data_IF_944224317809
#
_entry.id   IF_944224317809
#
_cell.length_a   1.000
_cell.length_b   1.000
_cell.length_c   1.000
_cell.angle_alpha   90.00
_cell.angle_beta   90.00
_cell.angle_gamma   90.00
#
_symmetry.space_group_name_H-M   'P 1'
#
loop_
_entity.id
_entity.type
_entity.pdbx_description
1 polymer ?
#
# COMPACT_ATOMS: atom_id res chain seq x y z
N UNK A 1 -14.21 15.68 -2.31
CA UNK A 1 -13.69 14.23 -2.80
C UNK A 1 -12.98 13.92 -3.87
N UNK A 2 -11.76 13.50 -3.52
CA UNK A 2 -11.00 12.42 -4.49
C UNK A 2 -12.04 11.51 -5.13
N UNK A 3 -12.20 10.98 -5.78
CA UNK A 3 -13.33 9.99 -6.25
C UNK A 3 -12.45 9.04 -7.27
N UNK A 4 -11.82 7.63 -7.08
CA UNK A 4 -10.71 6.66 -8.09
C UNK A 4 -11.75 6.18 -8.89
N UNK A 5 -13.47 6.62 -9.56
CA UNK A 5 -13.79 6.37 -10.22
C UNK A 5 -12.90 6.93 -12.11
N UNK A 6 -13.30 6.11 -12.42
CA UNK A 6 -12.52 5.74 -13.72
C UNK A 6 -11.25 6.20 -13.77
N UNK A 7 -10.20 5.61 -12.79
CA UNK A 7 -8.85 5.62 -12.42
C UNK A 7 -8.78 3.67 -13.00
N UNK A 8 -7.42 3.78 -13.36
CA UNK A 8 -6.98 2.61 -13.50
C UNK A 8 -7.57 1.51 -12.93
N UNK A 9 -8.00 0.58 -12.63
CA UNK A 9 -8.24 -0.83 -11.49
C UNK A 9 -9.47 -0.13 -9.93
N UNK A 10 -10.32 0.78 -11.22
CA UNK A 10 -11.63 1.07 -10.30
C UNK A 10 -12.75 -0.04 -10.78
N UNK A 11 -12.87 -0.49 -11.64
CA UNK A 11 -13.91 -1.72 -12.12
C UNK A 11 -13.46 -2.97 -11.53
N UNK A 12 -12.37 -3.72 -11.13
CA UNK A 12 -11.95 -4.38 -10.70
C UNK A 12 -11.86 -4.42 -9.07
N UNK A 13 -11.47 -3.22 -8.57
CA UNK A 13 -11.64 -2.70 -7.13
C UNK A 13 -13.23 -3.23 -7.08
N UNK A 14 -13.99 -2.51 -7.77
CA UNK A 14 -15.32 -2.18 -6.91
C UNK A 14 -16.35 -3.56 -7.58
N UNK A 15 -15.67 -4.77 -8.39
CA UNK A 15 -16.57 -6.12 -8.68
C UNK A 15 -15.39 -7.21 -8.19
N UNK A 16 -14.69 -6.77 -7.59
CA UNK A 16 -14.01 -8.05 -6.67
C UNK A 16 -14.66 -8.71 -5.49
N UNK A 17 -15.06 -9.84 -5.81
CA UNK A 17 -15.66 -10.26 -4.57
C UNK A 17 -15.19 -11.01 -3.43
N UNK A 18 -13.48 -10.39 -3.23
CA UNK A 18 -12.92 -10.29 -1.90
C UNK A 18 -13.05 -9.64 -1.21
N UNK A 19 -13.36 -8.09 -1.83
CA UNK A 19 -13.07 -6.98 -1.23
C UNK A 19 -14.54 -6.31 -0.80
N UNK A 20 -14.53 -6.42 0.54
CA UNK A 20 -15.62 -5.69 1.81
C UNK A 20 -15.74 -4.33 1.81
N UNK A 21 -16.79 -3.85 1.49
CA UNK A 21 -16.70 -2.44 2.41
C UNK A 21 -17.14 -2.27 3.63
N UNK A 22 -16.22 -1.61 4.32
CA UNK A 22 -16.92 -1.35 6.00
C UNK A 22 -16.78 0.07 6.39
N UNK A 23 -18.24 0.22 7.62
CA UNK A 23 -17.89 1.86 7.55
C UNK A 23 -17.38 1.72 9.23
N UNK A 24 -16.56 2.69 9.32
CA UNK A 24 -15.52 3.09 10.17
C UNK A 24 -16.50 3.80 11.41
N UNK A 25 -16.37 3.61 12.83
CA UNK A 25 -16.93 4.08 13.51
C UNK A 25 -16.06 4.31 14.96
N UNK A 26 -14.96 4.82 15.16
CA UNK A 26 -14.31 5.31 15.23
C UNK A 26 -13.99 6.54 14.69
N UNK A 27 -14.80 7.96 15.05
CA UNK A 27 -15.14 9.12 15.18
C UNK A 27 -13.89 9.83 14.67
N UNK A 28 -13.57 9.69 16.34
CA UNK A 28 -12.16 10.16 16.77
C UNK A 28 -11.42 10.42 16.68
N UNK A 29 -10.71 9.64 16.13
CA UNK A 29 -9.32 9.06 15.47
C UNK A 29 -9.33 9.12 13.97
N UNK A 30 -10.43 9.06 13.53
CA UNK A 30 -10.81 9.62 11.83
C UNK A 30 -10.69 10.95 11.74
N UNK A 31 -10.91 11.42 12.58
CA UNK A 31 -10.89 13.21 12.61
C UNK A 31 -9.54 13.95 13.30
N UNK A 32 -9.02 13.04 13.61
CA UNK A 32 -7.66 13.55 13.95
C UNK A 32 -6.58 13.04 13.69
N UNK A 33 -6.69 12.06 12.54
CA UNK A 33 -5.74 11.64 11.50
C UNK A 33 -6.17 12.82 10.21
N UNK A 34 -7.75 12.97 10.07
CA UNK A 34 -7.44 13.68 9.38
C UNK A 34 -7.24 15.31 8.87
N UNK A 35 -6.51 15.37 10.08
CA UNK A 35 -5.72 17.13 10.47
C UNK A 35 -4.71 17.25 9.66
N UNK A 36 -3.69 15.93 9.64
CA UNK A 36 -2.40 15.99 8.75
C UNK A 36 -2.43 14.78 7.52
N UNK A 37 -3.76 13.79 7.24
CA UNK A 37 -3.84 13.40 6.44
C UNK A 37 -5.32 13.56 5.22
N UNK A 38 -5.00 13.10 4.43
CA UNK A 38 -6.41 13.07 3.40
C UNK A 38 -7.52 12.11 4.20
N UNK A 39 -8.28 12.26 3.50
CA UNK A 39 -9.82 11.49 3.82
C UNK A 39 -9.87 9.88 4.21
N UNK A 40 -9.27 9.64 2.68
CA UNK A 40 -8.86 8.11 2.39
C UNK A 40 -8.48 7.55 3.26
N UNK A 41 -6.60 8.14 3.09
CA UNK A 41 -5.65 7.84 3.93
C UNK A 41 -6.28 7.82 5.58
N UNK A 42 -7.36 8.41 6.07
CA UNK A 42 -7.51 8.59 7.82
C UNK A 42 -8.33 7.48 7.74
N UNK A 43 -9.60 7.33 6.82
CA UNK A 43 -10.44 6.23 7.02
C UNK A 43 -9.37 4.84 6.94
N UNK A 44 -9.12 4.09 5.83
CA UNK A 44 -8.17 3.19 5.53
C UNK A 44 -7.03 2.87 7.06
N UNK A 45 -6.38 3.94 7.50
CA UNK A 45 -5.81 4.17 9.33
C UNK A 45 -6.86 3.55 9.82
N UNK A 46 -8.10 4.50 10.48
CA UNK A 46 -9.13 4.18 11.40
C UNK A 46 -9.88 2.54 11.07
N UNK A 47 -9.89 2.29 10.19
CA UNK A 47 -10.78 0.68 9.92
C UNK A 47 -9.86 -0.19 10.10
N UNK A 48 -8.18 -0.17 9.79
CA UNK A 48 -7.44 -0.86 10.12
C UNK A 48 -7.16 -1.33 11.49
N UNK A 49 -7.27 -0.13 12.24
CA UNK A 49 -7.03 0.09 14.07
C UNK A 49 -8.37 -0.62 14.30
N UNK A 50 -9.68 -0.31 14.02
CA UNK A 50 -10.97 -0.88 14.60
C UNK A 50 -11.13 -2.50 14.02
N UNK A 51 -10.59 -2.94 12.98
CA UNK A 51 -10.61 -4.33 12.92
C UNK A 51 -9.56 -5.41 13.01
N UNK A 52 -8.15 -4.44 14.14
CA UNK A 52 -7.33 -5.12 14.20
C UNK A 52 -6.86 -5.63 13.08
N UNK A 53 -6.63 -4.78 11.78
CA UNK A 53 -6.25 -5.86 11.09
C UNK A 53 -4.59 -6.38 11.15
N UNK A 54 -3.95 -7.11 10.67
CA UNK A 54 -3.14 -7.47 10.79
C UNK A 54 -1.60 -6.80 9.77
N UNK A 55 -2.70 -5.77 8.71
CA UNK A 55 -1.58 -5.20 8.30
C UNK A 55 -2.67 -4.00 7.07
N UNK A 56 -2.00 -2.81 6.87
CA UNK A 56 -2.70 -1.99 6.06
C UNK A 56 -1.81 -1.66 4.46
N UNK A 57 -2.49 -1.27 3.70
CA UNK A 57 -1.81 -0.62 2.40
C UNK A 57 -1.91 0.50 2.58
N UNK A 58 -0.88 1.35 2.30
CA UNK A 58 -0.55 2.69 2.05
C UNK A 58 0.67 3.06 1.53
N UNK A 59 -0.37 4.28 0.27
CA UNK A 59 0.72 4.53 -0.99
C UNK A 59 1.36 5.90 -0.52
N UNK A 60 1.02 6.66 0.22
CA UNK A 60 1.93 8.19 0.53
C UNK A 60 2.48 8.00 1.97
N UNK A 61 3.59 8.89 1.72
CA UNK A 61 4.54 8.96 2.34
C UNK A 61 4.38 9.64 4.07
N UNK A 62 3.52 10.05 4.32
CA UNK A 62 2.61 10.83 5.54
C UNK A 62 1.79 9.73 5.79
N UNK A 63 0.98 9.48 5.45
CA UNK A 63 0.32 8.17 5.80
C UNK A 63 1.56 6.95 6.76
N UNK A 64 1.82 6.43 5.41
CA UNK A 64 2.84 5.17 6.02
C UNK A 64 3.38 5.62 7.34
N UNK A 65 4.42 7.10 7.34
CA UNK A 65 4.70 7.26 8.95
C UNK A 65 3.51 7.36 9.84
N UNK A 66 2.71 8.20 9.81
CA UNK A 66 1.82 8.07 10.65
C UNK A 66 0.96 6.66 11.27
N UNK A 67 1.02 5.75 10.58
CA UNK A 67 0.32 4.08 10.49
C UNK A 67 1.56 3.36 11.50
N UNK A 68 2.73 3.83 10.75
CA UNK A 68 4.00 3.18 11.79
C UNK A 68 3.79 3.64 13.41
N UNK A 69 4.40 4.77 13.16
CA UNK A 69 3.88 5.71 14.40
C UNK A 69 2.90 5.28 15.46
N UNK A 70 1.90 4.84 14.98
CA UNK A 70 0.98 4.30 15.65
C UNK A 70 1.35 2.41 16.02
N UNK A 71 1.80 2.16 15.19
CA UNK A 71 2.74 0.44 15.71
C UNK A 71 1.83 -0.44 14.76
N UNK A 72 1.52 0.03 13.38
CA UNK A 72 0.53 -0.76 12.39
C UNK A 72 1.60 -1.39 11.13
N UNK A 73 1.33 -2.70 10.97
CA UNK A 73 1.87 -3.01 10.18
C UNK A 73 1.80 -2.42 8.93
N UNK A 74 2.70 -2.02 7.56
CA UNK A 74 2.26 -1.05 6.66
C UNK A 74 3.03 -1.69 5.26
N UNK A 75 2.65 -1.77 4.63
CA UNK A 75 2.76 -2.54 3.16
C UNK A 75 2.50 -1.72 1.91
N UNK A 76 3.36 -0.96 1.03
CA UNK A 76 3.38 -0.64 -0.17
C UNK A 76 3.54 -1.35 -1.01
N UNK A 77 3.36 -0.94 -2.16
CA UNK A 77 3.53 -1.74 -3.34
C UNK A 77 5.05 -2.56 -3.87
N UNK A 78 6.03 -1.84 -3.28
CA UNK A 78 7.03 -2.62 -3.57
C UNK A 78 7.04 -4.34 -2.31
N UNK A 79 6.37 -3.90 -1.39
CA UNK A 79 6.45 -4.97 -0.53
C UNK A 79 5.38 -5.69 -0.75
N UNK A 80 4.47 -5.49 -1.66
CA UNK A 80 3.23 -6.47 -2.44
C UNK A 80 4.15 -7.79 -3.23
N UNK A 81 5.23 -6.79 -4.50
CA UNK A 81 6.07 -7.43 -5.67
C UNK A 81 7.09 -8.35 -4.68
N UNK A 82 7.31 -8.18 -3.40
CA UNK A 82 8.48 -8.62 -2.69
C UNK A 82 7.43 -10.33 -2.24
N UNK A 83 6.32 -9.92 -1.42
CA UNK A 83 5.63 -10.85 -1.20
C UNK A 83 5.02 -11.92 -2.13
N UNK A 84 5.17 -11.41 -3.78
CA UNK A 84 4.46 -12.34 -4.84
C UNK A 84 5.80 -12.72 -5.19
N UNK A 85 6.60 -12.26 -5.45
CA UNK A 85 8.30 -13.11 -5.45
C UNK A 85 8.43 -14.65 -4.60
N UNK A 86 8.44 -13.88 -3.27
CA UNK A 86 8.50 -14.88 -2.23
C UNK A 86 7.74 -16.15 -2.20
N UNK A 87 6.34 -15.99 -2.75
CA UNK A 87 5.34 -16.85 -3.30
C UNK A 87 4.83 -17.75 -4.28
N UNK A 88 6.14 -17.18 -5.18
CA UNK A 88 6.00 -17.66 -6.69
C UNK A 88 5.22 -17.38 -7.75
N UNK A 89 4.41 -16.00 -7.25
CA UNK A 89 3.60 -15.55 -8.18
C UNK A 89 4.12 -14.66 -9.41
N UNK A 90 5.22 -14.24 -9.21
CA UNK A 90 5.96 -14.04 -9.81
C UNK A 90 7.67 -14.40 -10.11
N UNK A 91 8.09 -14.51 -11.03
CA UNK A 91 9.64 -14.67 -11.54
C UNK A 91 10.50 -13.98 -11.36
N UNK A 92 10.29 -12.57 -11.65
CA UNK A 92 11.73 -12.26 -10.90
C UNK A 92 11.42 -10.30 -10.49
N UNK A 93 11.22 -10.33 -9.11
CA UNK A 93 11.21 -8.90 -9.05
C UNK A 93 12.06 -7.92 -9.34
N UNK A 94 13.86 -7.81 -10.20
CA UNK A 94 14.00 -6.97 -10.93
C UNK A 94 13.26 -6.74 -12.31
N UNK A 95 12.64 -7.20 -12.68
CA UNK A 95 11.77 -7.13 -14.36
C UNK A 95 10.19 -6.47 -13.75
N UNK A 96 9.05 -6.75 -12.28
CA UNK A 96 8.51 -5.72 -11.84
C UNK A 96 8.86 -4.69 -11.42
N UNK A 97 9.91 -4.43 -10.89
CA UNK A 97 10.39 -2.60 -10.28
C UNK A 97 11.03 -2.18 -11.31
N UNK A 98 11.23 -2.47 -12.50
CA UNK A 98 11.70 -2.24 -13.58
C UNK A 98 10.17 -1.92 -14.28
N UNK A 99 9.34 -2.77 -14.28
CA UNK A 99 7.78 -2.01 -15.14
C UNK A 99 7.36 -0.90 -13.82
N UNK A 100 7.52 -1.37 -12.54
CA UNK A 100 6.82 -0.47 -12.14
C UNK A 100 7.53 1.10 -12.29
N UNK A 101 8.44 1.54 -12.37
CA UNK A 101 9.25 2.75 -12.98
C UNK A 101 9.31 2.92 -14.27
N UNK A 102 8.95 2.08 -15.15
CA UNK A 102 9.02 2.40 -16.36
C UNK A 102 7.65 2.44 -17.02
N UNK A 103 6.67 1.62 -16.93
CA UNK A 103 4.81 1.76 -17.11
C UNK A 103 4.28 2.10 -16.33
N UNK A 104 4.42 1.67 -14.71
CA UNK A 104 3.74 2.25 -13.68
C UNK A 104 3.86 3.66 -13.52
N UNK A 105 4.77 4.85 -13.65
CA UNK A 105 4.93 6.18 -13.51
C UNK A 105 5.78 6.36 -11.74
N UNK A 106 6.01 4.95 -11.02
CA UNK A 106 6.54 4.93 -9.23
C UNK A 106 8.05 5.65 -9.75
N UNK A 107 8.25 6.38 -8.63
CA UNK A 107 9.65 6.85 -8.61
C UNK A 107 10.15 6.13 -7.38
N UNK A 108 11.03 5.28 -7.70
CA UNK A 108 11.82 4.51 -6.73
C UNK A 108 13.16 4.73 -6.61
N UNK A 109 13.49 5.09 -5.48
CA UNK A 109 14.95 5.29 -5.29
C UNK A 109 16.13 3.64 -5.32
N UNK A 110 16.81 4.09 -6.01
CA UNK A 110 18.30 2.81 -5.80
C UNK A 110 18.32 2.33 -4.78
N UNK A 111 18.33 2.92 -3.29
CA UNK A 111 18.25 1.93 -2.71
C UNK A 111 16.84 1.55 -1.83
N UNK A 112 16.04 1.71 -2.20
CA UNK A 112 14.82 0.98 -2.31
C UNK A 112 14.75 -0.39 -3.17
N UNK A 113 15.14 0.04 -4.53
CA UNK A 113 15.23 -1.20 -4.95
C UNK A 113 16.09 -2.32 -4.84
N UNK A 114 17.34 -2.08 -4.27
CA UNK A 114 18.66 -3.23 -3.82
C UNK A 114 17.59 -3.79 -2.75
N UNK A 115 17.75 -3.04 -1.99
CA UNK A 115 16.88 -3.42 -0.38
C UNK A 115 15.78 -4.41 -1.01
N UNK A 116 15.13 -4.30 -1.99
CA UNK A 116 13.81 -4.99 -2.10
C UNK A 116 14.10 -6.65 -3.17
N UNK A 117 15.60 -6.45 -3.81
CA UNK A 117 16.33 -7.21 -3.85
C UNK A 117 16.78 -8.45 -3.57
N UNK A 118 17.63 -8.07 -2.81
CA UNK A 118 18.50 -8.39 -1.40
C UNK A 118 17.63 -9.31 -0.41
N UNK A 119 16.23 -8.42 -0.48
CA UNK A 119 15.81 -9.11 -0.11
C UNK A 119 15.02 -10.62 -0.49
N UNK A 120 15.20 -11.11 -1.47
CA UNK A 120 14.48 -12.05 -2.17
C UNK A 120 15.55 -12.69 -2.72
N UNK A 121 17.04 -12.61 -2.28
CA UNK A 121 18.33 -13.07 -2.99
C UNK A 121 18.75 -12.93 -4.50
N UNK A 122 17.55 -11.50 -5.01
CA UNK A 122 18.48 -11.33 -6.68
C UNK A 122 19.55 -10.31 -5.87
N UNK A 123 20.32 -10.14 -7.06
CA UNK A 123 21.55 -9.53 -6.89
C UNK A 123 20.71 -7.83 -6.97
N UNK A 124 21.63 -6.90 -6.12
CA UNK A 124 21.43 -5.02 -6.86
C UNK A 124 21.78 -4.77 -8.12
N UNK A 125 20.71 -3.43 -8.03
CA UNK A 125 21.30 -2.56 -9.56
C UNK A 125 22.24 -1.99 -9.53
#
# INVERSE_FOLDING_TARGET
METGKGQPGSEEVNTAPWITVSNITERHLFRLLGTELDYGESEAITLCTEEKAAMILLDEKAARRKAQCMGLTVLGTVGILIWARRNGHIDSLREQLKNLTTRGGFRLSRAVCDHALQSVGEMPT
#
